data_IF_532330291075
#
_entry.id   IF_532330291075
#
_cell.length_a   1.000
_cell.length_b   1.000
_cell.length_c   1.000
_cell.angle_alpha   90.00
_cell.angle_beta   90.00
_cell.angle_gamma   90.00
#
_symmetry.space_group_name_H-M   'P 1'
#
loop_
_entity.id
_entity.type
_entity.pdbx_description
1 polymer ?
#
# COMPACT_ATOMS: atom_id res chain seq x y z
N UNK A 1 44.43 17.65 -46.39
CA UNK A 1 43.48 17.32 -45.92
C UNK A 1 43.26 16.49 -44.50
N UNK A 2 43.86 17.20 -42.94
CA UNK A 2 44.33 16.21 -41.94
C UNK A 2 43.06 16.93 -40.96
N UNK A 3 42.05 16.04 -40.72
CA UNK A 3 40.84 16.15 -39.79
C UNK A 3 40.97 15.93 -38.44
N UNK A 4 41.35 16.82 -37.84
CA UNK A 4 41.87 16.75 -36.63
C UNK A 4 40.12 16.27 -35.52
N UNK A 5 40.09 15.57 -34.81
CA UNK A 5 39.04 15.22 -33.71
C UNK A 5 38.42 15.85 -32.62
N UNK A 6 36.99 16.58 -32.96
CA UNK A 6 36.76 17.69 -31.80
C UNK A 6 36.63 17.19 -30.43
N UNK A 7 36.92 17.46 -29.34
CA UNK A 7 36.37 16.73 -27.84
C UNK A 7 34.87 16.75 -27.33
N UNK A 8 34.77 16.58 -26.97
CA UNK A 8 32.91 15.90 -26.27
C UNK A 8 33.34 17.28 -25.09
N UNK A 9 32.39 18.28 -25.48
CA UNK A 9 31.43 19.68 -24.73
C UNK A 9 31.48 18.41 -23.00
N UNK A 10 31.97 18.87 -21.97
CA UNK A 10 31.67 18.63 -20.84
C UNK A 10 30.27 20.08 -20.81
N UNK A 11 28.78 19.11 -20.89
CA UNK A 11 28.19 19.93 -19.78
C UNK A 11 27.07 19.99 -18.45
N UNK A 12 28.39 20.18 -17.94
CA UNK A 12 28.02 19.88 -16.41
C UNK A 12 26.69 20.99 -15.76
N UNK A 13 25.54 20.57 -16.31
CA UNK A 13 24.53 21.26 -15.38
C UNK A 13 24.28 20.99 -13.91
N UNK A 14 23.72 21.72 -13.18
CA UNK A 14 24.09 21.56 -11.66
C UNK A 14 22.74 20.13 -11.27
N UNK A 15 23.36 19.39 -10.35
CA UNK A 15 22.69 18.76 -9.82
C UNK A 15 21.80 19.17 -9.07
N UNK A 16 20.65 19.12 -9.52
CA UNK A 16 19.06 19.32 -8.83
C UNK A 16 19.23 18.15 -8.19
N UNK A 17 19.28 18.29 -6.92
CA UNK A 17 19.18 17.59 -5.70
C UNK A 17 17.43 17.56 -5.15
N UNK A 18 16.78 16.83 -6.40
CA UNK A 18 15.17 16.34 -6.01
C UNK A 18 15.22 15.68 -4.95
N UNK A 19 14.52 16.11 -4.34
CA UNK A 19 13.73 15.56 -3.22
C UNK A 19 13.02 14.34 -3.85
N UNK A 20 14.28 12.96 -3.42
CA UNK A 20 13.40 11.86 -4.11
C UNK A 20 11.64 11.49 -3.58
N UNK A 21 10.99 11.50 -4.71
CA UNK A 21 9.77 11.38 -4.05
C UNK A 21 9.60 9.88 -3.54
N UNK A 22 8.92 10.13 -2.23
CA UNK A 22 8.60 9.14 -1.18
C UNK A 22 8.06 8.08 -1.64
N UNK A 23 8.43 6.79 -2.67
CA UNK A 23 7.86 5.55 -3.02
C UNK A 23 7.61 4.72 -2.42
N UNK A 24 8.64 4.68 -1.40
CA UNK A 24 7.95 2.97 -0.67
C UNK A 24 7.21 3.24 0.14
N UNK A 25 6.35 2.46 1.02
CA UNK A 25 5.04 2.14 1.30
C UNK A 25 6.00 2.28 2.71
N UNK A 26 6.81 2.29 3.53
CA UNK A 26 7.36 1.95 4.93
C UNK A 26 7.63 3.47 5.15
N UNK A 27 8.81 4.09 3.95
CA UNK A 27 8.95 5.43 4.29
C UNK A 27 8.11 6.96 4.40
N UNK A 28 7.21 6.09 3.64
CA UNK A 28 5.72 6.77 3.91
C UNK A 28 4.79 7.21 4.78
N UNK A 29 5.16 6.08 5.54
CA UNK A 29 4.58 5.39 6.91
C UNK A 29 5.31 5.99 7.89
N UNK A 30 6.43 6.27 7.95
CA UNK A 30 7.63 6.72 8.67
C UNK A 30 7.33 8.40 8.91
N UNK A 31 7.48 8.86 7.56
CA UNK A 31 6.90 10.10 7.25
C UNK A 31 5.60 10.84 8.03
N UNK A 32 4.88 10.18 7.82
CA UNK A 32 3.53 10.38 8.61
C UNK A 32 3.99 10.43 10.24
N UNK A 33 4.53 9.53 10.39
CA UNK A 33 4.59 9.22 12.09
C UNK A 33 5.28 10.76 12.49
N UNK A 34 6.69 10.99 11.81
CA UNK A 34 7.84 12.05 11.93
C UNK A 34 6.81 13.73 12.15
N UNK A 35 5.76 13.26 11.66
CA UNK A 35 4.74 14.68 11.29
C UNK A 35 3.58 15.10 12.32
N UNK A 36 3.63 13.74 13.29
CA UNK A 36 2.69 13.87 14.23
C UNK A 36 3.06 14.38 15.49
N UNK A 37 2.62 15.41 16.08
CA UNK A 37 2.52 15.92 17.62
C UNK A 37 1.41 15.47 18.55
N UNK A 38 0.34 14.56 18.21
CA UNK A 38 -0.27 13.68 19.47
C UNK A 38 0.29 12.71 20.48
N UNK A 39 -0.13 12.87 21.25
CA UNK A 39 0.71 12.06 22.67
C UNK A 39 0.70 10.30 22.52
N UNK A 40 0.00 9.73 20.74
CA UNK A 40 0.17 8.76 20.82
C UNK A 40 -0.18 8.67 19.04
N UNK A 41 0.43 7.94 18.16
CA UNK A 41 0.54 7.81 16.56
C UNK A 41 0.42 6.77 16.02
N UNK A 42 -0.66 6.05 15.27
CA UNK A 42 -0.17 4.56 14.90
C UNK A 42 -0.34 5.07 13.31
N UNK A 43 0.07 4.54 12.53
CA UNK A 43 0.39 5.01 11.03
C UNK A 43 0.39 3.57 9.80
N UNK A 44 -0.54 3.32 9.32
CA UNK A 44 -0.67 1.60 8.71
C UNK A 44 -0.79 2.37 7.44
N UNK A 45 0.54 1.93 6.46
CA UNK A 45 0.36 2.19 5.28
C UNK A 45 0.17 0.38 4.69
N UNK A 46 -1.12 0.59 3.87
CA UNK A 46 -1.14 -1.25 3.17
C UNK A 46 -1.39 -0.67 1.55
N UNK A 47 -0.69 -2.14 1.40
CA UNK A 47 0.04 -2.08 -0.58
C UNK A 47 -1.19 -2.95 -0.32
N UNK A 48 -1.96 -2.67 -2.04
CA UNK A 48 -2.78 -4.31 -2.51
C UNK A 48 -2.13 -4.44 -3.62
N UNK A 49 -2.54 -5.52 -4.76
CA UNK A 49 -2.23 -5.90 -5.70
C UNK A 49 -2.95 -6.98 -6.22
N UNK A 50 -3.97 -6.57 -7.02
CA UNK A 50 -4.31 -7.75 -7.86
C UNK A 50 -4.65 -7.64 -9.29
N UNK A 51 -4.86 -9.12 -9.74
CA UNK A 51 -5.21 -9.37 -10.77
C UNK A 51 -6.49 -9.85 -11.41
N UNK A 52 -7.06 -10.01 -12.11
CA UNK A 52 -8.50 -10.41 -12.62
C UNK A 52 -8.74 -10.85 -13.77
N UNK A 53 -9.26 -11.94 -13.66
CA UNK A 53 -9.44 -12.61 -14.96
C UNK A 53 -10.82 -12.47 -15.02
N UNK A 54 -11.78 -12.02 -16.06
CA UNK A 54 -12.97 -12.47 -16.61
C UNK A 54 -13.10 -12.73 -17.93
N UNK A 55 -14.73 -13.53 -18.34
CA UNK A 55 -14.69 -14.03 -19.26
C UNK A 55 -16.71 -14.22 -19.64
N UNK A 56 -16.76 -14.13 -21.05
CA UNK A 56 -18.36 -14.08 -21.12
C UNK A 56 -18.03 -14.54 -22.28
N UNK A 57 -19.66 -15.00 -22.77
CA UNK A 57 -19.91 -15.94 -23.52
C UNK A 57 -18.74 -16.41 -24.21
N UNK A 58 -18.26 -17.38 -23.42
CA UNK A 58 -17.15 -18.76 -23.82
C UNK A 58 -15.59 -18.06 -24.58
N UNK A 59 -15.41 -16.63 -23.72
CA UNK A 59 -14.29 -15.85 -24.57
C UNK A 59 -13.98 -15.02 -23.04
N UNK A 60 -12.13 -15.09 -23.04
CA UNK A 60 -11.41 -14.78 -22.05
C UNK A 60 -11.35 -13.09 -22.25
N UNK A 61 -11.53 -12.53 -21.03
CA UNK A 61 -11.06 -10.87 -21.29
C UNK A 61 -10.21 -10.54 -19.81
N UNK A 62 -8.86 -10.34 -20.20
CA UNK A 62 -7.76 -10.35 -19.21
C UNK A 62 -8.02 -9.11 -18.85
N UNK A 63 -8.36 -8.27 -17.53
CA UNK A 63 -7.75 -7.50 -16.78
C UNK A 63 -6.56 -6.91 -16.43
N UNK A 64 -5.74 -6.24 -16.77
CA UNK A 64 -4.17 -6.17 -16.11
C UNK A 64 -4.49 -6.24 -14.76
N UNK A 65 -3.28 -6.07 -14.30
CA UNK A 65 -2.74 -5.93 -12.44
C UNK A 65 -3.37 -4.45 -11.98
N UNK A 66 -4.08 -4.28 -10.65
CA UNK A 66 -4.21 -3.28 -10.19
C UNK A 66 -3.92 -3.07 -9.60
N UNK A 67 -3.16 -1.99 -8.78
CA UNK A 67 -2.01 -1.30 -7.75
C UNK A 67 -2.79 -0.75 -6.70
N UNK A 68 -2.89 -0.41 -5.70
CA UNK A 68 -3.14 0.33 -4.98
C UNK A 68 -2.63 0.36 -3.50
N UNK A 69 -3.13 2.00 -2.77
CA UNK A 69 -1.97 2.42 -1.51
C UNK A 69 -3.39 2.98 -0.77
N UNK A 70 -3.27 2.38 0.57
CA UNK A 70 -4.26 3.07 1.59
C UNK A 70 -3.13 3.20 2.95
N UNK A 71 -3.54 4.55 3.25
CA UNK A 71 -1.95 5.34 4.32
C UNK A 71 -3.67 5.98 5.56
N UNK A 72 -3.62 4.96 6.56
CA UNK A 72 -4.54 4.95 7.71
C UNK A 72 -3.71 5.63 8.93
N UNK A 73 -4.09 7.01 9.89
CA UNK A 73 -3.24 7.68 10.73
C UNK A 73 -4.45 7.48 11.58
N UNK A 74 -4.37 6.88 13.25
CA UNK A 74 -4.93 6.85 14.27
C UNK A 74 -3.72 7.52 15.67
N UNK A 75 -4.42 9.00 15.35
CA UNK A 75 -3.96 9.92 16.52
C UNK A 75 -4.84 9.76 17.65
N UNK A 76 -4.14 9.57 19.18
CA UNK A 76 -4.22 9.93 20.31
C UNK A 76 -3.38 10.71 21.28
N UNK A 77 -4.72 11.65 21.85
CA UNK A 77 -4.85 12.80 22.56
C UNK A 77 -4.80 12.57 23.91
N UNK A 78 -4.50 12.81 24.93
CA UNK A 78 -4.85 12.35 26.26
C UNK A 78 -5.40 13.90 26.66
N UNK A 79 -6.67 13.44 27.08
CA UNK A 79 -7.41 14.78 27.43
C UNK A 79 -7.69 14.49 29.16
N UNK A 80 -8.21 15.32 29.80
CA UNK A 80 -8.12 15.53 31.60
C UNK A 80 -9.33 14.25 31.87
N UNK A 81 -9.80 13.96 31.18
CA UNK A 81 -10.92 12.92 31.50
C UNK A 81 -10.38 11.27 31.03
N UNK A 82 -10.02 11.31 29.86
CA UNK A 82 -8.84 9.88 29.38
C UNK A 82 -8.18 10.25 27.92
N UNK A 83 -7.58 9.37 27.42
CA UNK A 83 -7.55 9.61 25.91
C UNK A 83 -8.44 9.25 25.00
N UNK A 84 -8.79 10.69 23.99
CA UNK A 84 -9.27 10.59 23.06
C UNK A 84 -8.52 9.87 21.70
N UNK A 85 -9.46 9.24 20.92
CA UNK A 85 -8.71 9.14 19.46
C UNK A 85 -9.63 9.17 17.95
N UNK A 86 -8.59 9.77 17.09
CA UNK A 86 -8.59 10.12 15.73
C UNK A 86 -8.74 9.19 14.61
N UNK A 87 -8.87 8.76 14.01
CA UNK A 87 -8.65 7.96 12.59
C UNK A 87 -9.45 8.74 11.40
N UNK A 88 -8.18 8.65 10.60
CA UNK A 88 -8.42 9.28 8.98
C UNK A 88 -7.69 7.99 7.73
N UNK A 89 -8.27 7.83 7.35
CA UNK A 89 -7.51 6.44 6.00
C UNK A 89 -8.03 7.76 4.79
N UNK A 90 -6.54 7.39 3.77
CA UNK A 90 -7.12 7.82 2.53
C UNK A 90 -6.23 7.13 1.54
N UNK A 91 -6.42 6.77 -0.06
CA UNK A 91 -6.18 6.40 -0.90
C UNK A 91 -5.20 6.97 -1.58
N UNK A 92 -3.86 6.74 -2.65
CA UNK A 92 -3.14 7.56 -3.00
C UNK A 92 -2.35 8.74 -2.43
N UNK A 93 -2.08 8.35 -1.36
CA UNK A 93 -1.63 9.29 -0.45
C UNK A 93 0.10 10.08 -1.42
N UNK A 94 -0.17 11.44 -2.12
CA UNK A 94 1.41 11.87 -2.27
C UNK A 94 2.25 12.67 -0.90
N UNK A 95 3.50 12.90 -1.11
CA UNK A 95 4.27 13.27 0.05
C UNK A 95 3.51 14.92 0.25
N UNK A 96 3.21 15.56 0.02
CA UNK A 96 2.66 16.81 0.26
C UNK A 96 1.09 17.00 0.83
N UNK A 97 0.46 15.79 0.56
CA UNK A 97 -0.69 15.24 1.25
C UNK A 97 -0.65 14.39 2.93
N UNK A 98 0.67 14.00 3.39
CA UNK A 98 0.76 13.28 4.22
C UNK A 98 1.03 14.23 5.83
N UNK A 99 1.44 16.05 5.81
CA UNK A 99 0.90 16.59 6.82
C UNK A 99 -0.23 17.23 7.22
N UNK A 100 -1.65 17.36 5.77
CA UNK A 100 -2.83 17.38 5.93
C UNK A 100 -3.45 16.41 6.64
N UNK A 101 -3.23 14.78 6.19
CA UNK A 101 -3.69 13.96 6.78
C UNK A 101 -3.36 13.79 8.08
N UNK A 102 -2.50 13.65 8.32
CA UNK A 102 -1.97 13.58 9.91
C UNK A 102 -2.56 14.47 11.01
N UNK A 103 -2.41 16.19 10.12
CA UNK A 103 -3.58 16.70 11.07
C UNK A 103 -4.79 16.93 11.63
N UNK A 104 -5.33 16.35 10.28
CA UNK A 104 -6.65 15.96 10.54
C UNK A 104 -7.57 15.03 11.05
N UNK A 105 -6.30 13.53 11.34
CA UNK A 105 -6.25 12.53 12.54
C UNK A 105 -6.23 13.64 14.01
N UNK A 106 -5.77 14.33 14.30
CA UNK A 106 -4.99 14.57 15.35
C UNK A 106 -6.10 15.88 15.83
N UNK A 107 -7.24 16.47 14.82
CA UNK A 107 -7.83 17.63 15.30
C UNK A 107 -9.61 16.82 14.98
N UNK A 108 -9.54 15.74 14.21
CA UNK A 108 -10.69 14.42 14.77
C UNK A 108 -10.29 13.96 16.10
N UNK A 109 -8.99 13.57 16.66
CA UNK A 109 -9.11 13.03 18.62
C UNK A 109 -9.59 14.08 19.01
N UNK A 110 -8.52 15.44 18.62
CA UNK A 110 -9.12 16.32 20.01
C UNK A 110 -10.53 17.02 19.46
N UNK A 111 -11.15 16.78 18.99
CA UNK A 111 -12.82 16.87 18.57
C UNK A 111 -13.91 15.78 19.21
N UNK A 112 -13.11 14.80 19.40
CA UNK A 112 -13.69 13.53 20.00
C UNK A 112 -13.93 13.59 21.96
N UNK A 113 -14.58 12.87 22.38
CA UNK A 113 -14.66 12.53 23.93
C UNK A 113 -13.45 11.55 24.11
N UNK A 114 -13.60 11.15 25.34
CA UNK A 114 -12.38 10.58 25.83
C UNK A 114 -12.87 8.57 25.54
N UNK A 115 -12.15 7.83 24.55
CA UNK A 115 -12.53 6.35 24.49
C UNK A 115 -12.80 5.89 25.24
N UNK A 116 -13.46 4.87 25.75
CA UNK A 116 -14.12 4.33 27.33
C UNK A 116 -13.05 3.05 26.93
N UNK A 117 -12.54 2.49 26.50
CA UNK A 117 -11.79 1.32 25.89
C UNK A 117 -10.18 1.96 25.67
N UNK A 118 -10.04 3.14 25.76
CA UNK A 118 -8.67 3.42 25.81
C UNK A 118 -7.79 2.38 26.66
N UNK A 119 -6.63 1.98 26.19
CA UNK A 119 -5.69 1.71 26.19
C UNK A 119 -4.22 1.87 26.01
N UNK A 120 -3.19 1.81 26.95
CA UNK A 120 -1.61 2.19 26.57
C UNK A 120 -1.08 1.53 25.09
N UNK A 121 -0.44 2.42 24.12
CA UNK A 121 -0.03 1.63 23.07
C UNK A 121 0.42 0.45 23.48
N UNK A 122 0.56 -0.53 22.49
CA UNK A 122 1.51 -2.16 22.91
C UNK A 122 3.15 -1.31 22.52
N UNK A 123 4.31 -1.93 23.78
CA UNK A 123 5.17 -1.65 24.15
C UNK A 123 6.06 -3.18 23.74
N UNK A 124 6.70 -2.75 22.74
CA UNK A 124 8.37 -3.72 22.77
C UNK A 124 7.88 -5.63 22.24
N UNK A 125 8.76 -5.12 21.15
CA UNK A 125 8.97 -7.00 20.53
C UNK A 125 10.51 -6.53 19.48
N UNK A 126 11.03 -7.56 19.13
CA UNK A 126 12.07 -7.71 17.96
C UNK A 126 11.09 -6.86 16.89
N UNK A 127 11.91 -5.95 15.99
CA UNK A 127 11.65 -5.24 14.93
C UNK A 127 11.41 -6.30 13.86
N UNK A 128 10.48 -6.30 13.03
CA UNK A 128 10.14 -7.05 11.35
C UNK A 128 11.38 -7.30 10.95
N UNK A 129 12.44 -7.81 10.13
CA UNK A 129 13.66 -7.75 9.74
C UNK A 129 12.81 -7.58 8.19
N UNK A 130 11.76 -7.99 7.86
CA UNK A 130 11.32 -8.04 6.90
C UNK A 130 10.33 -6.39 6.36
N UNK A 131 10.79 -5.16 7.34
CA UNK A 131 9.85 -4.21 7.38
C UNK A 131 9.96 -3.51 6.22
N UNK A 132 11.46 -3.07 5.96
CA UNK A 132 11.87 -2.45 4.66
C UNK A 132 11.47 -3.49 3.54
N UNK A 133 11.08 -4.53 3.31
CA UNK A 133 11.01 -5.34 2.04
C UNK A 133 9.77 -4.58 0.99
N UNK A 134 10.03 -4.92 0.13
CA UNK A 134 9.18 -4.48 -1.07
C UNK A 134 7.57 -5.29 -0.73
N UNK A 135 6.35 -4.58 -0.99
CA UNK A 135 5.16 -5.32 -0.92
C UNK A 135 5.07 -6.53 -1.85
N UNK A 136 4.34 -7.81 -1.44
CA UNK A 136 3.85 -8.60 -2.19
C UNK A 136 3.44 -8.25 -3.14
N UNK A 137 3.63 -8.98 -4.45
CA UNK A 137 2.64 -8.77 -5.52
C UNK A 137 2.08 -9.89 -6.55
N UNK A 138 1.08 -9.85 -7.13
CA UNK A 138 0.39 -10.53 -8.44
C UNK A 138 0.58 -10.23 -9.41
N UNK A 139 0.26 -10.64 -10.29
CA UNK A 139 0.03 -10.62 -11.96
C UNK A 139 -0.56 -11.32 -12.67
N UNK A 140 -1.14 -11.92 -14.12
CA UNK A 140 -1.98 -12.20 -14.54
C UNK A 140 -1.33 -13.60 -14.74
N UNK A 141 -0.26 -14.53 -14.19
CA UNK A 141 0.71 -15.41 -14.43
C UNK A 141 0.01 -16.06 -13.46
N UNK A 142 -0.60 -15.67 -11.96
CA UNK A 142 -1.46 -16.84 -11.15
C UNK A 142 -2.30 -17.38 -11.76
N UNK A 143 -3.07 -16.94 -13.33
CA UNK A 143 -3.87 -16.95 -13.98
C UNK A 143 -3.40 -18.67 -14.96
N UNK A 144 -2.42 -18.68 -15.25
CA UNK A 144 -1.66 -19.57 -16.14
C UNK A 144 -2.27 -20.83 -16.38
N UNK A 145 -2.00 -21.51 -15.32
CA UNK A 145 -3.36 -22.68 -15.27
C UNK A 145 -4.96 -22.84 -15.02
N UNK A 146 -5.19 -21.87 -14.81
CA UNK A 146 -6.85 -21.73 -14.73
C UNK A 146 -7.41 -21.44 -16.57
N UNK A 147 -6.51 -20.36 -16.95
CA UNK A 147 -6.70 -19.74 -18.38
C UNK A 147 -7.27 -20.92 -19.41
N UNK A 148 -6.07 -21.96 -19.42
CA UNK A 148 -6.07 -23.15 -20.70
C UNK A 148 -7.39 -24.46 -20.08
N UNK A 149 -7.31 -24.85 -19.01
CA UNK A 149 -8.76 -25.47 -18.38
C UNK A 149 -10.09 -24.46 -18.59
N UNK A 150 -10.21 -23.06 -18.69
CA UNK A 150 -11.48 -22.68 -18.90
C UNK A 150 -11.57 -22.78 -20.61
N UNK A 151 -10.00 -22.72 -21.14
CA UNK A 151 -10.38 -22.34 -22.75
C UNK A 151 -10.99 -24.52 -22.86
N UNK A 152 -10.90 -25.10 -22.45
CA UNK A 152 -11.69 -26.82 -22.28
C UNK A 152 -12.91 -26.78 -22.13
N UNK A 153 -13.31 -25.93 -21.10
CA UNK A 153 -14.48 -25.70 -20.11
C UNK A 153 -15.27 -24.83 -21.82
N UNK A 154 -14.53 -24.06 -22.16
CA UNK A 154 -15.64 -23.07 -23.16
C UNK A 154 -15.56 -24.10 -24.35
N UNK A 155 -15.05 -24.91 -24.96
CA UNK A 155 -14.90 -25.91 -25.64
C UNK A 155 -16.62 -26.67 -25.67
N UNK A 156 -16.57 -27.13 -24.14
CA UNK A 156 -17.49 -28.36 -24.09
C UNK A 156 -18.74 -27.75 -24.10
N UNK A 157 -18.71 -25.96 -23.03
CA UNK A 157 -20.06 -25.53 -23.15
C UNK A 157 -20.40 -24.99 -24.55
N UNK A 158 -19.71 -24.69 -25.60
CA UNK A 158 -20.13 -24.54 -26.95
C UNK A 158 -20.77 -26.27 -27.79
N UNK A 159 -20.26 -26.97 -27.59
CA UNK A 159 -20.61 -28.18 -28.17
C UNK A 159 -22.27 -28.26 -27.81
N UNK A 160 -22.32 -27.76 -26.20
CA UNK A 160 -23.95 -27.98 -25.68
C UNK A 160 -24.64 -27.04 -26.01
N UNK A 161 -24.44 -25.88 -26.48
CA UNK A 161 -25.33 -24.69 -26.39
C UNK A 161 -25.05 -23.89 -25.64
N UNK A 162 -24.05 -23.98 -24.44
CA UNK A 162 -24.08 -23.02 -23.22
C UNK A 162 -23.15 -21.76 -23.74
N UNK A 163 -23.29 -20.84 -22.56
CA UNK A 163 -22.60 -19.89 -22.43
C UNK A 163 -22.44 -19.91 -20.83
N UNK A 164 -20.85 -19.63 -20.63
CA UNK A 164 -20.11 -19.37 -19.47
C UNK A 164 -20.08 -18.19 -19.24
N UNK A 165 -20.10 -17.69 -18.28
CA UNK A 165 -20.02 -16.19 -17.49
C UNK A 165 -19.51 -16.20 -16.36
N UNK A 166 -18.47 -15.32 -15.93
CA UNK A 166 -17.70 -15.26 -14.47
C UNK A 166 -16.39 -14.72 -14.62
N UNK A 167 -16.05 -14.72 -13.88
CA UNK A 167 -14.55 -13.98 -12.83
C UNK A 167 -13.77 -15.04 -12.42
N UNK A 168 -12.59 -14.38 -12.13
CA UNK A 168 -11.50 -15.07 -11.24
C UNK A 168 -10.57 -13.87 -10.85
N UNK A 169 -10.48 -13.48 -9.43
CA UNK A 169 -9.77 -12.24 -8.86
C UNK A 169 -8.78 -13.23 -8.10
N UNK A 170 -7.14 -12.76 -7.71
CA UNK A 170 -6.39 -12.99 -6.86
C UNK A 170 -5.91 -11.82 -6.16
N UNK A 171 -5.92 -11.23 -4.88
CA UNK A 171 -5.63 -10.09 -4.23
C UNK A 171 -4.14 -10.64 -3.77
N UNK A 172 -2.90 -9.59 -2.99
CA UNK A 172 -2.19 -9.36 -2.15
C UNK A 172 -2.19 -8.05 -1.79
N UNK A 173 -2.35 -8.55 0.01
CA UNK A 173 -1.86 -7.14 0.43
C UNK A 173 -0.90 -7.03 1.78
N UNK A 174 -0.35 -6.19 1.26
CA UNK A 174 1.08 -5.88 2.42
C UNK A 174 1.04 -5.02 3.57
N UNK A 175 1.28 -5.60 4.70
CA UNK A 175 0.53 -4.10 5.74
C UNK A 175 2.18 -3.30 6.66
N UNK A 176 1.99 -2.27 6.52
CA UNK A 176 3.89 -1.97 7.11
C UNK A 176 2.97 -0.85 8.72
N UNK A 177 3.34 -1.44 9.29
CA UNK A 177 3.26 -0.16 10.49
C UNK A 177 4.57 0.04 11.00
N UNK A 178 5.02 1.47 10.92
CA UNK A 178 6.26 1.87 11.50
C UNK A 178 6.38 1.95 12.68
N UNK A 179 7.78 1.90 13.18
CA UNK A 179 8.22 2.34 14.78
C UNK A 179 8.01 3.60 14.95
N UNK A 180 7.24 3.69 16.44
CA UNK A 180 7.69 5.04 16.94
C UNK A 180 8.64 5.26 18.28
N UNK A 181 9.43 4.98 18.27
CA UNK A 181 10.45 4.68 18.96
C UNK A 181 9.98 3.42 20.49
N UNK A 182 8.95 3.30 20.54
CA UNK A 182 8.46 2.51 21.92
C UNK A 182 8.30 0.63 20.77
N UNK A 183 7.64 1.12 19.82
CA UNK A 183 6.79 0.23 19.27
C UNK A 183 7.91 -0.15 18.02
N UNK A 184 8.03 -1.81 17.76
CA UNK A 184 8.64 -2.51 16.33
C UNK A 184 8.21 -2.13 15.37
N UNK A 185 8.74 -1.74 14.36
CA UNK A 185 8.35 -2.36 12.83
C UNK A 185 7.51 -3.27 12.66
N UNK A 186 6.65 -4.01 11.48
CA UNK A 186 6.07 -4.75 11.54
C UNK A 186 5.49 -4.60 10.04
N UNK A 187 5.72 -6.05 9.23
CA UNK A 187 5.36 -5.80 8.19
C UNK A 187 4.47 -7.59 7.89
N UNK A 188 3.05 -7.07 7.54
CA UNK A 188 2.70 -8.19 7.70
C UNK A 188 2.38 -9.03 5.66
N UNK A 189 2.85 -9.93 5.41
CA UNK A 189 2.81 -10.32 4.17
C UNK A 189 1.45 -10.70 4.15
N UNK A 190 0.72 -11.29 2.61
CA UNK A 190 -0.55 -11.58 2.57
C UNK A 190 -0.38 -13.14 3.23
N UNK A 191 -1.59 -13.51 4.07
CA UNK A 191 -1.87 -14.46 4.32
C UNK A 191 -1.63 -15.70 3.26
N UNK A 192 -0.93 -16.82 3.71
CA UNK A 192 -0.37 -17.91 2.93
C UNK A 192 -2.24 -18.28 2.28
N UNK A 193 -2.29 -18.30 0.99
CA UNK A 193 -3.29 -18.52 0.10
C UNK A 193 -3.92 -20.10 0.83
N UNK A 194 -5.01 -20.24 1.16
CA UNK A 194 -5.36 -21.87 1.21
C UNK A 194 -5.11 -22.74 0.31
#
# INVERSE_FOLDING_TARGET
>A
MTSEPNPPRTESGPALTGTAALTKPHEIAERALELSRADGTVVIAEERTSANLRWAANALTTNGTTEGRTLTVIALVDGAEGTASGVVSRSAVTAGELEPLVRAAEAAARGSGPAEDARPLITGTAPDPGFTEPPARTSPQVFAELAPALGECFARARDADHLLYGFAVHEMATTYCPPDGTRPCCRRPPWPTC
#
